data_IF_454803891309
#
_entry.id   IF_454803891309
#
_cell.length_a   1.000
_cell.length_b   1.000
_cell.length_c   1.000
_cell.angle_alpha   90.00
_cell.angle_beta   90.00
_cell.angle_gamma   90.00
#
_symmetry.space_group_name_H-M   'P 1'
#
loop_
_entity.id
_entity.type
_entity.pdbx_description
1 polymer ?
#
# COMPACT_ATOMS: atom_id res chain seq x y z
N UNK A 1 -20.75 16.59 5.08
CA UNK A 1 -18.79 16.93 4.24
C UNK A 1 -19.00 18.16 4.06
N UNK A 2 -17.92 19.03 4.22
CA UNK A 2 -17.92 20.27 3.53
C UNK A 2 -17.16 19.79 2.66
N UNK A 3 -17.36 20.25 1.84
CA UNK A 3 -16.82 20.77 0.57
C UNK A 3 -16.54 21.43 0.38
N UNK A 4 -15.13 21.72 0.47
CA UNK A 4 -14.11 23.56 0.46
C UNK A 4 -14.69 24.14 -0.56
N UNK A 5 -14.57 25.36 -0.14
CA UNK A 5 -14.74 26.10 -1.97
C UNK A 5 -13.58 25.77 -2.26
N UNK A 6 -14.15 26.35 -3.89
CA UNK A 6 -13.27 26.29 -4.51
C UNK A 6 -11.96 27.49 -4.44
N UNK A 7 -10.86 27.57 -3.75
CA UNK A 7 -10.00 28.84 -3.45
C UNK A 7 -10.08 28.86 -1.85
N UNK A 8 -9.85 27.56 -1.28
CA UNK A 8 -9.59 27.61 0.35
C UNK A 8 -9.41 26.41 0.88
N UNK A 9 -8.47 25.55 0.55
CA UNK A 9 -7.99 24.30 1.18
C UNK A 9 -7.44 24.76 2.53
N UNK A 10 -7.67 23.82 3.57
CA UNK A 10 -7.61 23.89 4.61
C UNK A 10 -5.84 23.69 4.96
N UNK A 11 -5.12 24.42 5.87
CA UNK A 11 -3.51 24.22 5.48
C UNK A 11 -2.82 23.11 5.27
N UNK A 12 -3.76 21.89 6.59
CA UNK A 12 -3.19 20.66 6.48
C UNK A 12 -3.58 19.90 4.93
N UNK A 13 -4.12 20.39 4.64
CA UNK A 13 -4.40 19.63 2.62
C UNK A 13 -3.28 20.08 1.80
N UNK A 14 -3.05 21.43 2.10
CA UNK A 14 -1.59 22.47 1.10
C UNK A 14 -0.59 21.85 1.61
N UNK A 15 -0.20 21.95 3.06
CA UNK A 15 1.10 20.82 3.35
C UNK A 15 1.18 19.06 3.05
N UNK A 16 0.16 18.43 2.94
CA UNK A 16 -0.14 17.08 2.17
C UNK A 16 0.35 17.37 0.88
N UNK A 17 -0.35 18.01 0.19
CA UNK A 17 -0.20 18.32 -1.58
C UNK A 17 1.14 18.68 -1.44
N UNK A 18 1.64 19.96 -0.62
CA UNK A 18 3.46 19.87 -0.83
C UNK A 18 4.33 18.46 -0.39
N UNK A 19 3.78 18.08 0.33
CA UNK A 19 4.60 16.71 0.81
C UNK A 19 4.90 15.61 -0.17
N UNK A 20 3.68 15.78 -0.83
CA UNK A 20 4.16 14.74 -2.31
C UNK A 20 4.14 15.26 -3.45
N UNK A 21 4.21 16.47 -3.45
CA UNK A 21 5.16 16.93 -4.92
C UNK A 21 6.49 17.00 -4.31
N UNK A 22 6.78 17.48 -2.87
CA UNK A 22 8.45 16.84 -2.89
C UNK A 22 9.05 15.64 -2.64
N UNK A 23 8.06 14.41 -2.76
CA UNK A 23 8.74 13.08 -2.46
C UNK A 23 8.19 12.66 -4.54
N UNK A 24 7.16 13.38 -5.16
CA UNK A 24 7.22 13.16 -6.46
C UNK A 24 8.61 13.54 -7.11
N UNK A 25 9.29 14.63 -6.69
CA UNK A 25 10.42 15.55 -6.99
C UNK A 25 11.53 15.00 -6.62
N UNK A 26 11.50 14.12 -5.89
CA UNK A 26 12.75 13.18 -5.47
C UNK A 26 12.92 12.49 -5.85
N UNK A 27 11.53 11.45 -6.33
CA UNK A 27 11.63 10.32 -6.63
C UNK A 27 11.18 10.21 -8.41
N UNK A 28 11.56 11.22 -9.00
CA UNK A 28 11.14 11.05 -10.27
C UNK A 28 9.72 10.43 -10.55
N UNK A 29 8.72 10.96 -9.89
CA UNK A 29 6.89 10.49 -9.99
C UNK A 29 6.43 11.84 -10.77
N UNK A 30 6.18 12.21 -11.94
CA UNK A 30 5.54 13.22 -12.76
C UNK A 30 4.18 13.37 -12.43
N UNK A 31 3.50 12.51 -11.94
CA UNK A 31 2.29 12.43 -11.50
C UNK A 31 1.64 12.80 -10.26
N UNK A 32 2.91 12.81 -9.28
CA UNK A 32 2.90 14.17 -8.04
C UNK A 32 3.13 15.19 -7.99
N UNK A 33 3.91 15.97 -9.48
CA UNK A 33 4.59 17.58 -10.12
C UNK A 33 3.45 17.86 -10.79
N UNK A 34 3.11 17.49 -11.39
CA UNK A 34 1.72 17.73 -12.79
C UNK A 34 0.44 18.03 -11.86
N UNK A 35 0.09 19.13 -12.94
CA UNK A 35 -0.78 20.08 -11.82
C UNK A 35 -2.39 18.54 -12.62
N UNK A 36 -2.26 18.23 -13.65
CA UNK A 36 -3.24 17.22 -14.40
C UNK A 36 -3.02 15.94 -15.09
N UNK A 37 -3.32 14.97 -14.84
CA UNK A 37 -2.94 13.69 -15.47
C UNK A 37 -3.68 12.98 -16.03
N UNK A 38 -3.83 12.35 -17.53
CA UNK A 38 -4.69 11.41 -18.31
C UNK A 38 -4.85 10.40 -17.27
N UNK A 39 -6.19 9.78 -16.48
CA UNK A 39 -6.32 8.54 -16.06
C UNK A 39 -6.76 7.95 -17.36
N UNK A 40 -5.95 6.20 -18.09
CA UNK A 40 -6.21 5.59 -18.41
C UNK A 40 -7.08 4.47 -18.05
N UNK A 41 -7.82 4.65 -16.98
CA UNK A 41 -8.67 3.92 -16.02
C UNK A 41 -8.41 3.60 -14.87
N UNK A 42 -9.61 2.71 -14.43
CA UNK A 42 -9.42 2.35 -13.11
C UNK A 42 -8.40 2.14 -12.27
N UNK A 43 -6.77 1.41 -13.29
CA UNK A 43 -6.16 0.84 -11.89
C UNK A 43 -5.11 1.89 -12.24
N UNK A 44 -5.36 2.95 -13.00
CA UNK A 44 -3.92 3.95 -12.87
C UNK A 44 -4.33 4.87 -11.87
N UNK A 45 -5.85 5.37 -11.68
CA UNK A 45 -6.25 6.05 -10.66
C UNK A 45 -6.04 5.36 -9.10
N UNK A 46 -5.92 3.74 -9.04
CA UNK A 46 -6.04 3.03 -7.95
C UNK A 46 -4.34 3.12 -7.45
N UNK A 47 -3.67 2.94 -8.83
CA UNK A 47 -1.89 2.72 -8.49
C UNK A 47 -1.69 4.12 -8.30
N UNK A 48 -1.98 5.37 -8.31
CA UNK A 48 -1.84 6.56 -7.82
C UNK A 48 -2.38 6.77 -6.45
N UNK A 49 -3.33 6.64 -6.20
CA UNK A 49 -3.72 6.64 -4.49
C UNK A 49 -3.42 5.82 -3.84
N UNK A 50 -2.77 4.44 -4.11
CA UNK A 50 -1.72 4.06 -3.37
C UNK A 50 -0.61 4.34 -3.10
N UNK A 51 0.18 5.15 -4.53
CA UNK A 51 1.47 5.30 -4.47
C UNK A 51 1.50 6.71 -3.12
N UNK A 52 0.53 7.42 -3.44
CA UNK A 52 0.37 9.11 -2.92
C UNK A 52 0.11 8.66 -1.45
N UNK A 53 -0.44 7.69 -0.87
CA UNK A 53 -0.75 6.83 0.65
C UNK A 53 0.67 6.50 1.23
N UNK A 54 1.34 5.88 0.19
CA UNK A 54 2.60 5.44 0.75
C UNK A 54 3.79 6.33 0.59
N UNK A 55 3.82 7.41 -0.10
CA UNK A 55 4.51 8.79 -0.49
C UNK A 55 4.49 9.28 1.51
N UNK A 56 2.96 9.66 1.56
CA UNK A 56 2.87 10.33 2.81
C UNK A 56 3.20 9.47 4.08
N UNK A 57 3.30 8.37 4.16
CA UNK A 57 3.55 7.56 5.06
C UNK A 57 2.60 7.22 5.80
N UNK A 58 1.30 7.22 5.27
CA UNK A 58 0.09 7.08 5.82
C UNK A 58 -0.44 5.74 6.25
N UNK A 59 -1.17 5.61 6.92
CA UNK A 59 -2.04 4.46 7.54
C UNK A 59 -3.47 4.28 6.69
N UNK A 60 -3.41 5.30 5.96
CA UNK A 60 -4.69 5.91 5.51
C UNK A 60 -5.56 5.00 4.20
N UNK A 61 -6.50 4.71 4.66
CA UNK A 61 -7.68 3.75 3.61
C UNK A 61 -7.83 4.52 2.92
N UNK A 62 -7.50 4.11 1.64
CA UNK A 62 -8.05 4.75 -0.03
C UNK A 62 -9.41 4.43 -0.36
N UNK A 63 -10.05 5.45 -0.36
CA UNK A 63 -11.56 5.02 -0.86
C UNK A 63 -11.83 6.06 -1.79
N UNK A 64 -12.31 5.23 -3.00
CA UNK A 64 -12.60 6.06 -4.03
C UNK A 64 -13.84 6.68 -3.58
N UNK A 65 -14.35 7.41 -4.78
CA UNK A 65 -15.65 8.57 -4.28
C UNK A 65 -15.93 8.42 -5.83
N UNK A 66 -17.38 8.39 -6.33
CA UNK A 66 -17.51 8.60 -7.37
C UNK A 66 -18.46 10.28 -7.39
N UNK A 67 -17.64 11.08 -8.21
CA UNK A 67 -18.48 12.41 -8.21
C UNK A 67 -18.91 12.86 -9.57
N UNK A 68 -19.78 13.11 -9.88
CA UNK A 68 -20.72 13.28 -10.81
C UNK A 68 -19.75 13.71 -12.26
N UNK A 69 -20.04 13.25 -13.48
CA UNK A 69 -19.96 13.76 -14.43
C UNK A 69 -18.36 12.46 -15.20
N UNK A 70 -18.56 11.67 -14.49
CA UNK A 70 -17.09 10.62 -14.56
C UNK A 70 -15.70 11.22 -13.43
N UNK A 71 -15.85 11.72 -12.54
CA UNK A 71 -14.84 11.96 -11.96
C UNK A 71 -14.80 11.44 -10.61
N UNK A 72 -13.71 10.80 -10.64
CA UNK A 72 -13.35 9.79 -9.00
C UNK A 72 -12.48 10.49 -8.11
N UNK A 73 -12.56 10.86 -7.03
CA UNK A 73 -11.70 11.72 -5.82
C UNK A 73 -11.35 10.28 -5.15
N UNK A 74 -10.27 10.71 -4.88
CA UNK A 74 -9.19 9.52 -4.22
C UNK A 74 -9.34 10.10 -2.61
N UNK A 75 -9.61 9.52 -1.87
CA UNK A 75 -9.99 10.23 -0.30
C UNK A 75 -9.07 9.49 0.05
N UNK A 76 -8.05 9.52 1.15
CA UNK A 76 -7.16 8.85 1.89
C UNK A 76 -7.68 9.67 3.43
N UNK A 77 -8.32 8.10 3.93
CA UNK A 77 -9.06 8.47 5.09
C UNK A 77 -8.37 8.24 6.33
N UNK A 78 -7.55 9.08 6.82
CA UNK A 78 -7.20 8.61 8.47
C UNK A 78 -7.84 8.52 9.41
N UNK A 79 -8.66 7.39 9.97
CA UNK A 79 -9.20 7.45 11.11
C UNK A 79 -9.24 5.89 12.22
N UNK A 80 -9.11 6.03 13.20
CA UNK A 80 -8.66 4.94 14.35
C UNK A 80 -9.32 3.82 14.13
N UNK A 81 -10.94 4.18 13.56
CA UNK A 81 -11.81 3.01 13.25
C UNK A 81 -11.35 2.26 11.97
N UNK A 82 -10.20 2.47 11.44
CA UNK A 82 -10.12 1.96 10.31
C UNK A 82 -8.14 1.08 10.45
N UNK A 83 -7.79 1.08 11.64
CA UNK A 83 -6.57 1.09 12.06
C UNK A 83 -6.98 -1.07 11.33
N UNK A 84 -5.73 -1.18 11.10
CA UNK A 84 -5.65 -2.93 10.34
C UNK A 84 -5.73 -3.36 11.76
N UNK A 85 -6.43 -4.52 12.39
CA UNK A 85 -6.24 -5.30 13.24
C UNK A 85 -5.31 -6.03 13.57
N UNK A 86 -4.08 -6.21 14.46
CA UNK A 86 -3.39 -7.43 14.56
C UNK A 86 -3.02 -7.96 13.52
N UNK A 87 -1.38 -8.39 13.25
CA UNK A 87 -1.53 -9.38 12.31
C UNK A 87 -2.03 -10.98 12.85
N UNK A 88 -2.20 -11.45 11.81
CA UNK A 88 -2.37 -12.75 12.11
C UNK A 88 -2.31 -13.84 11.11
N UNK A 89 -1.86 -15.11 11.28
CA UNK A 89 -1.71 -15.80 10.49
C UNK A 89 -2.64 -15.84 9.49
N UNK A 90 -3.49 -16.64 9.59
CA UNK A 90 -4.82 -16.73 8.78
C UNK A 90 -4.89 -15.54 7.62
N UNK A 91 -4.97 -14.40 8.50
CA UNK A 91 -4.91 -13.00 7.63
C UNK A 91 -4.05 -12.33 6.74
N UNK A 92 -2.70 -12.92 7.23
CA UNK A 92 -1.55 -12.82 6.74
C UNK A 92 -1.47 -13.24 5.88
N UNK A 93 -1.69 -14.81 5.31
CA UNK A 93 -1.41 -15.53 4.18
C UNK A 93 -2.53 -15.19 3.43
N UNK A 94 -3.58 -14.82 4.01
CA UNK A 94 -4.92 -14.59 2.66
C UNK A 94 -4.54 -13.35 1.91
N UNK A 95 -4.26 -12.17 2.50
CA UNK A 95 -3.31 -10.82 1.91
C UNK A 95 -1.77 -11.69 1.31
N UNK A 96 -1.43 -11.90 1.66
CA UNK A 96 -0.41 -12.43 0.61
C UNK A 96 -0.46 -13.22 -0.72
N UNK A 97 -1.51 -13.61 -0.31
CA UNK A 97 -2.31 -14.92 -1.51
C UNK A 97 -3.22 -13.92 -2.10
N UNK A 98 -3.46 -13.00 -1.94
CA UNK A 98 -4.58 -12.01 -2.43
C UNK A 98 -3.25 -11.04 -3.20
N UNK A 99 -1.86 -11.18 -3.09
CA UNK A 99 -1.19 -9.87 -3.26
C UNK A 99 -0.37 -10.49 -4.28
N UNK A 100 -0.01 -11.47 -3.74
CA UNK A 100 0.74 -12.45 -5.29
C UNK A 100 -0.17 -12.95 -6.46
N UNK A 101 -1.38 -13.26 -6.49
CA UNK A 101 -2.29 -13.15 -7.81
C UNK A 101 -2.82 -12.16 -8.59
N UNK A 102 -2.67 -11.31 -7.67
CA UNK A 102 -3.33 -10.17 -8.29
C UNK A 102 -2.44 -8.82 -8.43
N UNK A 103 -1.27 -8.59 -7.81
CA UNK A 103 -0.48 -7.76 -7.93
C UNK A 103 0.79 -7.58 -9.19
N UNK A 104 0.98 -7.17 -10.07
CA UNK A 104 2.11 -6.77 -10.69
C UNK A 104 3.18 -6.39 -10.04
N UNK A 105 3.87 -7.37 -9.34
CA UNK A 105 5.20 -7.06 -8.57
C UNK A 105 6.65 -7.39 -8.99
N UNK A 106 7.40 -6.05 -8.99
CA UNK A 106 9.03 -6.40 -9.60
C UNK A 106 9.42 -7.14 -8.72
N UNK A 107 9.52 -7.21 -7.77
CA UNK A 107 10.64 -8.06 -6.76
C UNK A 107 9.24 -8.52 -5.63
N UNK A 108 9.26 -9.82 -5.57
CA UNK A 108 8.57 -10.42 -4.01
C UNK A 108 9.07 -10.33 -3.06
N UNK A 109 10.60 -10.28 -3.00
CA UNK A 109 11.13 -10.30 -1.95
C UNK A 109 11.26 -9.10 -0.81
N UNK A 110 11.47 -7.87 -2.02
CA UNK A 110 10.96 -6.55 -1.68
C UNK A 110 9.40 -6.05 -1.03
N UNK A 111 8.86 -6.71 -1.73
CA UNK A 111 7.05 -6.27 -0.91
C UNK A 111 7.05 -7.10 -0.24
N UNK A 112 7.59 -8.08 0.10
CA UNK A 112 7.33 -8.87 1.63
C UNK A 112 7.73 -8.15 2.84
N UNK A 113 9.10 -7.81 2.45
CA UNK A 113 10.03 -7.21 3.44
C UNK A 113 9.25 -5.61 3.71
N UNK A 114 8.74 -5.50 2.98
CA UNK A 114 7.67 -3.78 3.58
C UNK A 114 7.02 -4.11 4.05
N UNK A 115 6.14 -4.98 3.58
CA UNK A 115 4.98 -4.98 4.01
C UNK A 115 4.92 -5.99 5.74
N UNK A 116 6.08 -7.05 5.94
CA UNK A 116 6.27 -6.63 7.12
C UNK A 116 6.87 -5.98 8.10
N UNK A 117 7.55 -5.01 7.87
CA UNK A 117 7.86 -4.00 8.16
C UNK A 117 7.00 -3.12 8.69
N UNK A 118 5.86 -2.87 7.77
CA UNK A 118 5.10 -1.68 7.81
C UNK A 118 3.88 -2.41 8.61
N UNK A 119 3.58 -3.67 9.23
CA UNK A 119 2.83 -4.43 9.74
C UNK A 119 3.35 -4.79 11.27
N UNK A 120 4.66 -4.44 11.29
CA UNK A 120 5.08 -4.75 12.32
C UNK A 120 5.83 -6.24 12.73
N UNK A 121 5.81 -7.06 11.79
CA UNK A 121 5.59 -8.80 11.46
C UNK A 121 7.46 -8.65 11.79
N UNK A 122 7.41 -9.91 12.70
CA UNK A 122 8.81 -9.86 12.75
C UNK A 122 9.22 -10.89 11.52
N UNK A 123 10.61 -10.54 10.46
CA UNK A 123 10.81 -11.82 9.63
C UNK A 123 11.82 -12.05 9.75
N UNK A 124 12.62 -13.65 9.75
CA UNK A 124 14.01 -14.27 9.89
C UNK A 124 13.97 -14.80 8.57
N UNK A 125 15.14 -15.46 8.41
CA UNK A 125 15.73 -16.00 6.84
C UNK A 125 15.99 -17.61 7.62
N UNK A 126 15.43 -18.88 7.09
CA UNK A 126 15.87 -20.01 7.32
C UNK A 126 16.39 -20.57 6.02
N UNK A 127 17.94 -20.60 5.92
CA UNK A 127 17.87 -21.91 4.99
C UNK A 127 18.06 -20.64 3.76
N UNK A 128 17.95 -19.41 3.75
CA UNK A 128 18.00 -18.14 2.75
C UNK A 128 16.30 -17.93 2.20
N UNK A 129 15.03 -18.89 2.70
CA UNK A 129 13.66 -18.66 3.01
C UNK A 129 13.07 -17.50 3.74
N UNK A 130 12.15 -17.01 3.19
CA UNK A 130 11.64 -15.93 4.62
C UNK A 130 11.22 -17.03 5.63
N UNK A 131 10.99 -16.15 6.67
CA UNK A 131 9.77 -17.11 7.75
C UNK A 131 9.56 -15.85 8.74
N UNK A 132 8.10 -15.18 8.35
CA UNK A 132 7.26 -14.63 9.03
C UNK A 132 7.27 -14.95 10.44
N UNK A 133 7.08 -14.09 11.63
CA UNK A 133 6.67 -14.44 13.08
C UNK A 133 5.06 -13.80 12.96
N UNK A 134 4.70 -14.68 13.80
CA UNK A 134 3.13 -13.83 13.74
C UNK A 134 2.93 -14.08 15.13
N UNK A 135 1.74 -13.34 16.19
CA UNK A 135 1.77 -13.75 17.64
C UNK A 135 0.66 -15.16 17.58
N UNK A 136 0.15 -15.32 16.28
CA UNK A 136 -0.80 -16.62 16.37
C UNK A 136 0.15 -17.74 15.95
N UNK A 137 1.23 -17.44 15.29
CA UNK A 137 2.27 -18.63 15.12
C UNK A 137 3.01 -18.01 14.03
N UNK A 138 3.01 -18.87 12.61
CA UNK A 138 4.10 -18.56 11.75
C UNK A 138 4.29 -18.46 10.52
N UNK A 139 4.36 -18.03 9.20
CA UNK A 139 4.59 -18.41 7.85
C UNK A 139 5.40 -18.25 7.21
N UNK A 140 5.93 -19.66 6.53
CA UNK A 140 6.86 -20.38 6.08
C UNK A 140 6.89 -19.67 4.01
N UNK A 141 8.35 -18.85 4.23
CA UNK A 141 7.52 -18.66 2.22
C UNK A 141 8.59 -19.28 1.65
N UNK A 142 8.04 -19.53 0.40
CA UNK A 142 9.35 -19.93 -0.85
C UNK A 142 9.11 -19.08 -1.48
N UNK A 143 10.60 -19.05 -1.98
CA UNK A 143 11.15 -18.52 -2.82
C UNK A 143 12.19 -18.57 -3.90
N UNK A 144 11.28 -18.35 -5.03
CA UNK A 144 12.26 -18.84 -6.45
C UNK A 144 13.11 -17.53 -6.61
N UNK A 145 14.24 -17.75 -6.01
CA UNK A 145 15.59 -16.74 -6.30
C UNK A 145 15.41 -16.33 -7.60
N UNK A 146 15.32 -17.23 -8.28
CA UNK A 146 15.91 -16.95 -9.71
C UNK A 146 15.26 -15.71 -10.18
N UNK A 147 13.82 -15.80 -10.30
CA UNK A 147 12.71 -15.32 -10.20
C UNK A 147 12.48 -14.16 -9.38
N UNK A 148 13.05 -13.99 -8.17
CA UNK A 148 12.48 -13.30 -7.12
C UNK A 148 10.64 -13.18 -7.03
N UNK A 149 10.26 -14.53 -6.83
CA UNK A 149 8.51 -14.81 -7.25
C UNK A 149 8.68 -15.54 -5.73
N UNK A 150 7.37 -15.38 -4.70
CA UNK A 150 6.69 -16.39 -4.36
C UNK A 150 6.60 -17.60 -4.88
N UNK A 151 6.41 -18.54 -4.64
CA UNK A 151 5.94 -19.90 -5.03
C UNK A 151 5.25 -20.54 -3.83
N UNK A 152 5.08 -20.46 -2.69
CA UNK A 152 4.34 -21.04 -1.59
C UNK A 152 4.63 -20.23 -0.62
N UNK A 153 3.38 -20.58 0.17
CA UNK A 153 3.04 -19.95 1.47
C UNK A 153 2.97 -20.96 2.73
N UNK A 154 3.32 -21.72 3.55
CA UNK A 154 3.09 -22.71 4.63
C UNK A 154 2.63 -22.00 5.88
N UNK A 155 1.50 -22.15 6.49
CA UNK A 155 0.92 -21.76 7.58
C UNK A 155 1.44 -22.54 8.64
N UNK A 156 1.64 -22.24 10.00
CA UNK A 156 2.03 -23.08 11.09
C UNK A 156 1.20 -21.89 12.20
N UNK A 157 0.62 -22.73 12.82
CA UNK A 157 -0.36 -21.96 14.32
C UNK A 157 0.70 -22.42 15.22
N UNK A 158 0.71 -21.62 16.53
CA UNK A 158 1.71 -21.66 17.72
C UNK A 158 0.75 -22.52 18.36
#
# INVERSE_FOLDING_TARGET
MVVGQPGRSAPSVTELALRLRAYGEEHGVPEFTGPEHPLDGERTWRRLGIAAGLALRSPRTLLPAAVDGGTVALLLIDDPQLALPAPSVERTKRVLDDGISSAELRSHSAALTRYAQDRGIGMDWNGGAPVLRLPDGRIDVRLDHTADRIIGLEASAA
#
